data_IF_243231432009
#
_entry.id   IF_243231432009
#
_cell.length_a   1.000
_cell.length_b   1.000
_cell.length_c   1.000
_cell.angle_alpha   90.00
_cell.angle_beta   90.00
_cell.angle_gamma   90.00
#
_symmetry.space_group_name_H-M   'P 1'
#
loop_
_entity.id
_entity.type
_entity.pdbx_description
1 polymer ?
#
# COMPACT_ATOMS: atom_id res chain seq x y z
N UNK A 1 27.00 1.14 -9.99
CA UNK A 1 26.82 -0.05 -9.35
C UNK A 1 25.51 -0.21 -8.57
N UNK A 2 25.84 0.43 -7.09
CA UNK A 2 24.43 0.90 -6.89
C UNK A 2 23.07 1.35 -7.53
N UNK A 3 22.55 1.38 -8.55
CA UNK A 3 21.54 1.78 -8.80
C UNK A 3 21.40 0.66 -9.81
N UNK A 4 21.93 -0.49 -10.43
CA UNK A 4 21.55 -1.51 -11.05
C UNK A 4 21.15 -2.75 -9.53
N UNK A 5 21.82 -3.03 -8.71
CA UNK A 5 21.65 -3.58 -7.29
C UNK A 5 20.47 -3.24 -6.86
N UNK A 6 20.56 -2.14 -6.66
CA UNK A 6 18.96 -1.31 -6.72
C UNK A 6 17.70 -1.74 -7.54
N UNK A 7 17.87 -1.95 -8.86
CA UNK A 7 16.76 -1.82 -9.29
C UNK A 7 16.53 -3.72 -9.77
N UNK A 8 17.62 -4.43 -9.65
CA UNK A 8 17.28 -5.92 -9.45
C UNK A 8 16.66 -6.41 -8.03
N UNK A 9 17.41 -6.01 -7.22
CA UNK A 9 16.86 -6.44 -5.80
C UNK A 9 15.00 -5.69 -5.54
N UNK A 10 14.74 -4.75 -5.88
CA UNK A 10 13.33 -3.90 -6.10
C UNK A 10 12.64 -4.78 -7.12
N UNK A 11 12.97 -5.37 -8.06
CA UNK A 11 12.21 -6.26 -9.29
C UNK A 11 11.78 -7.55 -8.54
N UNK A 12 12.71 -7.86 -8.24
CA UNK A 12 12.89 -9.34 -6.88
C UNK A 12 12.00 -8.62 -6.04
N UNK A 13 11.73 -8.14 -4.80
CA UNK A 13 11.00 -7.86 -4.26
C UNK A 13 9.76 -7.40 -5.11
N UNK A 14 9.22 -7.28 -5.87
CA UNK A 14 8.38 -6.83 -6.31
C UNK A 14 7.53 -8.04 -7.22
N UNK A 15 8.43 -8.89 -7.71
CA UNK A 15 8.01 -10.20 -8.60
C UNK A 15 7.37 -11.06 -7.10
N UNK A 16 8.47 -11.03 -5.84
CA UNK A 16 8.17 -12.33 -4.77
C UNK A 16 7.44 -11.56 -3.77
N UNK A 17 7.61 -10.27 -3.62
CA UNK A 17 6.15 -9.53 -2.30
C UNK A 17 4.78 -9.90 -2.24
N UNK A 18 4.17 -10.87 -2.52
CA UNK A 18 3.31 -11.88 -2.55
C UNK A 18 2.74 -12.59 -1.13
N UNK A 19 2.37 -11.88 -0.35
CA UNK A 19 1.57 -11.99 1.34
C UNK A 19 1.48 -10.59 2.29
N UNK A 20 1.48 -9.71 1.28
CA UNK A 20 0.89 -8.09 2.01
C UNK A 20 2.26 -7.85 2.15
N UNK A 21 2.29 -6.46 3.22
CA UNK A 21 3.13 -5.74 3.64
C UNK A 21 4.12 -6.51 4.33
N UNK A 22 4.08 -7.02 5.20
CA UNK A 22 4.84 -8.32 6.11
C UNK A 22 6.14 -9.02 5.24
N UNK A 23 5.46 -9.58 4.43
CA UNK A 23 6.41 -10.60 3.47
C UNK A 23 7.07 -9.82 2.54
N UNK A 24 6.63 -8.64 2.04
CA UNK A 24 7.29 -8.19 1.61
C UNK A 24 8.34 -6.93 2.62
N UNK A 25 8.45 -6.75 4.01
CA UNK A 25 9.10 -6.39 4.79
C UNK A 25 10.28 -7.06 4.95
N UNK A 26 9.89 -8.54 5.21
CA UNK A 26 11.25 -9.76 5.53
C UNK A 26 12.55 -9.74 4.03
N UNK A 27 11.64 -9.33 2.69
CA UNK A 27 12.47 -9.31 1.66
C UNK A 27 13.24 -8.12 1.40
N UNK A 28 12.62 -6.83 1.92
CA UNK A 28 13.54 -5.63 1.66
C UNK A 28 14.52 -5.76 3.01
N UNK A 29 14.37 -6.51 4.10
CA UNK A 29 15.03 -6.55 5.26
C UNK A 29 16.54 -7.59 4.96
N UNK A 30 16.19 -8.71 4.00
CA UNK A 30 16.75 -9.39 3.62
C UNK A 30 18.06 -8.73 2.59
N UNK A 31 17.63 -7.99 1.36
CA UNK A 31 18.04 -7.22 0.50
C UNK A 31 18.96 -6.19 1.20
N UNK A 32 18.25 -5.36 1.95
CA UNK A 32 18.69 -4.04 2.54
C UNK A 32 19.94 -3.83 3.75
N UNK A 33 19.43 -5.36 4.93
CA UNK A 33 20.77 -5.31 5.89
C UNK A 33 21.20 -6.74 5.53
N UNK A 34 20.88 -7.75 5.24
CA UNK A 34 21.35 -9.19 5.55
C UNK A 34 22.39 -9.05 4.08
N UNK A 35 22.26 -8.56 2.83
CA UNK A 35 22.77 -9.07 1.73
C UNK A 35 23.97 -8.00 1.38
N UNK A 36 25.41 -7.86 1.25
CA UNK A 36 26.44 -7.35 0.78
C UNK A 36 26.25 -7.70 -0.85
N UNK A 37 25.88 -6.42 -1.76
CA UNK A 37 25.53 -6.36 -2.96
C UNK A 37 27.09 -6.36 -3.71
N UNK A 38 27.13 -6.65 -5.10
CA UNK A 38 27.74 -6.55 -5.76
C UNK A 38 28.57 -5.14 -6.35
N UNK A 39 30.17 -5.14 -5.47
CA UNK A 39 30.52 -3.68 -5.99
C UNK A 39 30.56 -2.64 -4.55
N UNK A 40 29.57 -3.31 -3.09
CA UNK A 40 29.55 -2.73 -1.93
C UNK A 40 30.27 -3.60 -1.00
N UNK A 41 30.89 -2.69 0.05
CA UNK A 41 31.78 -3.20 0.86
C UNK A 41 30.93 -3.58 2.38
N UNK A 42 29.63 -3.17 2.71
CA UNK A 42 28.98 -3.38 3.37
C UNK A 42 27.20 -3.38 2.93
N UNK A 43 26.42 -3.72 3.58
CA UNK A 43 24.80 -3.56 3.25
C UNK A 43 24.52 -2.53 3.25
N UNK A 44 23.55 -1.89 3.04
CA UNK A 44 23.02 -0.82 2.46
C UNK A 44 22.25 -0.22 3.98
N UNK A 45 21.81 -1.07 4.71
CA UNK A 45 21.01 -0.09 6.12
C UNK A 45 21.82 -1.51 6.99
N UNK A 46 22.18 -0.29 8.30
CA UNK A 46 22.41 -1.39 9.84
C UNK A 46 20.70 -1.94 9.58
N UNK A 47 20.77 -2.60 10.86
CA UNK A 47 19.47 -3.00 11.70
C UNK A 47 18.86 -1.79 11.95
N UNK A 48 19.12 -1.33 12.66
CA UNK A 48 18.77 -0.15 13.18
C UNK A 48 17.77 1.13 12.32
N UNK A 49 19.00 1.16 11.57
CA UNK A 49 18.57 2.45 10.36
C UNK A 49 16.94 1.68 9.15
N UNK A 50 16.99 0.40 9.20
CA UNK A 50 16.01 -0.41 9.01
C UNK A 50 14.15 -0.19 9.80
N UNK A 51 15.01 -0.19 10.82
CA UNK A 51 14.30 -0.05 11.86
C UNK A 51 13.43 1.15 11.89
N UNK A 52 14.18 2.05 12.02
CA UNK A 52 13.95 3.41 11.67
C UNK A 52 13.22 4.25 10.34
N UNK A 53 13.51 3.72 9.12
CA UNK A 53 12.74 2.96 8.05
C UNK A 53 11.40 2.77 8.09
N UNK A 54 11.18 1.53 8.62
CA UNK A 54 9.69 1.21 9.03
C UNK A 54 8.71 1.55 9.19
N UNK A 55 9.67 2.38 10.77
CA UNK A 55 8.90 3.66 11.28
C UNK A 55 8.35 4.67 10.12
N UNK A 56 9.54 4.99 9.46
CA UNK A 56 9.19 6.32 8.96
C UNK A 56 7.68 5.98 7.75
N UNK A 57 7.89 4.58 6.72
CA UNK A 57 7.46 4.64 6.09
C UNK A 57 5.92 4.02 6.63
N UNK A 58 5.52 3.79 7.85
CA UNK A 58 4.23 3.59 8.70
C UNK A 58 3.52 5.43 8.90
N UNK A 59 4.46 6.32 9.55
CA UNK A 59 3.79 7.21 9.54
C UNK A 59 3.58 8.16 8.41
N UNK A 60 4.20 8.11 7.38
CA UNK A 60 4.09 8.35 5.74
C UNK A 60 2.80 7.45 5.14
N UNK A 61 1.52 8.50 4.56
CA UNK A 61 0.35 7.63 3.77
C UNK A 61 1.34 6.80 3.16
N UNK A 62 0.31 5.48 2.15
CA UNK A 62 0.89 4.64 1.29
C UNK A 62 1.44 3.25 1.84
N UNK A 63 1.32 2.34 1.31
CA UNK A 63 1.90 0.91 0.75
C UNK A 63 3.21 1.27 1.53
N UNK A 64 3.70 0.12 2.74
CA UNK A 64 5.11 0.24 3.32
C UNK A 64 6.34 -0.37 2.81
N UNK A 65 5.61 -1.36 1.51
CA UNK A 65 6.29 -1.84 0.56
C UNK A 65 7.63 -0.42 -0.65
N UNK A 66 5.98 0.25 -0.46
CA UNK A 66 7.08 1.50 -1.89
C UNK A 66 7.56 2.81 -1.38
N UNK A 67 6.83 3.24 -0.06
CA UNK A 67 7.66 3.94 1.30
C UNK A 67 9.31 3.32 1.38
N UNK A 68 9.03 2.52 2.19
CA UNK A 68 10.45 1.59 2.11
C UNK A 68 11.57 1.72 1.15
N UNK A 69 10.83 1.16 -0.17
CA UNK A 69 11.38 1.15 -1.21
C UNK A 69 12.27 2.68 -2.02
N UNK A 70 11.65 3.44 -1.40
CA UNK A 70 11.28 5.08 -2.00
C UNK A 70 12.79 5.33 -1.16
N UNK A 71 12.59 5.06 0.28
CA UNK A 71 13.44 5.37 1.10
C UNK A 71 14.93 4.58 1.27
N UNK A 72 14.96 3.56 1.16
CA UNK A 72 15.96 2.58 0.92
C UNK A 72 16.93 2.47 0.17
N UNK A 73 16.31 3.35 -1.51
CA UNK A 73 16.85 3.53 -2.53
C UNK A 73 17.86 5.00 -2.34
N UNK A 74 17.13 5.94 -1.67
CA UNK A 74 17.47 7.11 -1.38
C UNK A 74 19.64 6.97 -0.56
N UNK A 75 18.87 6.31 0.65
CA UNK A 75 20.53 6.20 1.18
C UNK A 75 20.98 4.94 0.66
N UNK A 76 21.13 4.14 0.18
CA UNK A 76 21.96 3.28 -0.83
C UNK A 76 22.45 3.54 -1.62
N UNK A 77 21.82 4.94 -2.78
CA UNK A 77 22.25 5.45 -3.42
C UNK A 77 23.06 7.12 -3.02
N UNK A 78 23.38 6.61 -1.77
CA UNK A 78 24.82 8.07 -1.20
C UNK A 78 23.31 9.08 -1.04
N UNK A 79 22.29 9.46 0.06
CA UNK A 79 21.52 10.27 -0.48
C UNK A 79 20.97 11.29 -1.93
N UNK A 80 20.53 10.25 -2.52
CA UNK A 80 20.35 10.60 -4.18
C UNK A 80 18.78 10.02 -4.25
N UNK A 81 18.04 11.15 -4.69
CA UNK A 81 16.62 10.59 -5.78
C UNK A 81 16.67 9.93 -6.50
N UNK A 82 17.73 9.77 -7.31
CA UNK A 82 17.61 8.37 -8.27
C UNK A 82 17.85 7.13 -7.70
N UNK A 83 18.11 7.06 -6.74
CA UNK A 83 18.04 5.42 -6.29
C UNK A 83 16.48 5.61 -5.52
N UNK A 84 15.72 6.42 -4.71
CA UNK A 84 14.44 6.46 -4.95
C UNK A 84 13.50 6.59 -5.76
N UNK A 85 13.99 7.25 -7.60
CA UNK A 85 13.12 6.73 -8.32
C UNK A 85 13.25 5.09 -8.62
N UNK A 86 14.29 4.62 -9.01
CA UNK A 86 15.42 3.60 -9.66
C UNK A 86 14.12 2.51 -8.73
N UNK A 87 14.64 2.07 -7.29
CA UNK A 87 13.90 1.24 -6.34
C UNK A 87 12.24 1.48 -6.28
N UNK A 88 11.58 2.52 -6.49
CA UNK A 88 10.26 2.53 -6.29
C UNK A 88 9.82 2.31 -7.80
N UNK A 89 10.50 2.53 -8.71
CA UNK A 89 10.01 1.87 -10.27
C UNK A 89 10.12 0.39 -10.58
N UNK A 90 11.06 0.28 -9.86
CA UNK A 90 11.88 -1.72 -9.84
C UNK A 90 10.37 -2.53 -8.97
N UNK A 91 10.20 -1.89 -7.92
CA UNK A 91 9.12 -2.80 -6.93
C UNK A 91 8.08 -2.47 -7.63
N UNK A 92 7.52 -1.61 -8.28
CA UNK A 92 5.94 -1.59 -8.59
C UNK A 92 5.97 -1.82 -10.16
N UNK A 93 7.25 -2.12 -11.37
CA UNK A 93 6.98 -2.59 -12.81
C UNK A 93 6.35 -3.90 -12.66
N UNK A 94 7.15 -5.23 -11.73
CA UNK A 94 6.45 -6.20 -12.08
C UNK A 94 3.96 -6.05 -11.98
N UNK A 95 4.43 -5.57 -10.87
CA UNK A 95 2.51 -5.57 -10.79
C UNK A 95 2.32 -4.96 -11.93
N UNK A 96 2.65 -3.86 -12.01
CA UNK A 96 2.58 -2.95 -13.33
C UNK A 96 2.18 -3.40 -14.74
N UNK A 97 3.25 -4.41 -14.96
CA UNK A 97 2.96 -5.12 -16.21
C UNK A 97 1.84 -6.68 -16.13
N UNK A 98 2.14 -6.92 -15.15
CA UNK A 98 0.63 -7.71 -14.74
C UNK A 98 -0.77 -7.03 -14.95
N UNK A 99 -0.97 -5.80 -14.11
CA UNK A 99 -2.27 -5.47 -14.11
C UNK A 99 -2.35 -4.88 -15.88
N UNK A 100 -1.75 -4.52 -16.25
CA UNK A 100 -1.55 -4.21 -18.25
C UNK A 100 -2.19 -5.27 -18.76
N UNK A 101 -1.28 -6.40 -18.77
CA UNK A 101 -1.66 -8.03 -19.51
C UNK A 101 -3.21 -8.50 -19.18
N UNK A 102 -3.49 -8.17 -17.82
CA UNK A 102 -4.84 -8.50 -17.15
C UNK A 102 -5.71 -7.79 -18.00
N UNK A 103 -6.00 -6.66 -17.75
CA UNK A 103 -6.51 -5.30 -18.14
C UNK A 103 -6.88 -5.44 -19.58
N UNK A 104 -5.74 -5.57 -20.49
CA UNK A 104 -5.44 -5.84 -21.90
C UNK A 104 -6.69 -7.29 -21.96
N UNK A 105 -6.41 -8.46 -21.68
CA UNK A 105 -7.19 -9.61 -21.64
C UNK A 105 -8.69 -9.40 -21.35
N UNK A 106 -8.94 -8.24 -20.20
CA UNK A 106 -10.52 -8.17 -19.98
C UNK A 106 -11.43 -7.30 -20.96
N UNK A 107 -10.38 -6.46 -21.71
CA UNK A 107 -11.05 -5.36 -22.37
C UNK A 107 -11.09 -5.81 -23.57
N UNK A 108 -10.21 -7.34 -23.86
CA UNK A 108 -11.01 -7.62 -24.80
C UNK A 108 -12.10 -9.00 -24.93
N UNK A 109 -12.43 -9.25 -24.01
CA UNK A 109 -13.44 -10.16 -23.80
C UNK A 109 -14.23 -9.65 -22.56
N UNK A 110 -14.40 -8.16 -22.76
CA UNK A 110 -15.45 -7.53 -22.01
C UNK A 110 -16.81 -7.92 -22.11
N UNK A 111 -17.30 -8.22 -23.20
CA UNK A 111 -18.47 -9.01 -23.40
C UNK A 111 -18.94 -10.62 -23.22
N UNK A 112 -17.84 -11.13 -23.10
CA UNK A 112 -17.73 -12.59 -22.52
C UNK A 112 -18.62 -12.58 -21.47
N UNK A 113 -19.98 -13.80 -21.00
CA UNK A 113 -20.76 -13.76 -20.24
C UNK A 113 -19.71 -14.35 -19.06
N UNK A 114 -19.00 -15.11 -18.96
CA UNK A 114 -18.17 -15.46 -17.61
C UNK A 114 -17.51 -14.00 -16.94
N UNK A 115 -16.86 -13.54 -18.01
CA UNK A 115 -16.07 -11.80 -17.49
C UNK A 115 -16.98 -11.19 -16.84
N UNK A 116 -18.58 -10.94 -17.59
CA UNK A 116 -19.52 -10.24 -16.59
C UNK A 116 -19.61 -10.91 -15.05
N UNK A 117 -20.02 -12.08 -15.50
CA UNK A 117 -20.56 -13.08 -13.82
C UNK A 117 -19.55 -12.78 -13.37
N UNK A 118 -17.58 -13.13 -13.45
CA UNK A 118 -16.84 -12.91 -12.32
C UNK A 118 -16.89 -11.83 -11.52
N UNK A 119 -17.10 -10.61 -12.75
CA UNK A 119 -17.16 -9.19 -12.00
C UNK A 119 -18.42 -8.92 -11.41
N UNK A 120 -19.56 -9.70 -11.40
CA UNK A 120 -20.48 -9.97 -10.86
C UNK A 120 -20.59 -10.30 -9.49
N UNK A 121 -19.89 -11.19 -9.08
CA UNK A 121 -19.18 -12.10 -8.08
C UNK A 121 -18.00 -10.82 -7.23
N UNK A 122 -17.22 -10.34 -7.88
CA UNK A 122 -15.91 -9.91 -7.41
C UNK A 122 -17.02 -8.74 -6.19
N UNK A 123 -17.59 -7.85 -7.35
CA UNK A 123 -18.56 -6.52 -6.37
C UNK A 123 -18.83 -6.87 -5.09
N UNK A 124 -19.64 -7.88 -4.63
CA UNK A 124 -20.30 -8.16 -2.87
C UNK A 124 -19.52 -8.30 -2.56
N UNK A 125 -18.42 -9.74 -3.59
CA UNK A 125 -17.66 -10.20 -2.12
C UNK A 125 -16.14 -8.68 -1.51
N UNK A 126 -15.60 -7.90 -2.80
CA UNK A 126 -15.21 -6.68 -2.11
C UNK A 126 -16.08 -5.87 -1.07
N UNK A 127 -17.29 -5.67 -1.40
CA UNK A 127 -17.83 -4.88 -0.33
C UNK A 127 -18.07 -5.73 0.86
N UNK A 128 -18.55 -7.21 0.80
CA UNK A 128 -17.99 -7.89 1.87
C UNK A 128 -17.20 -8.08 3.03
N UNK A 129 -15.53 -8.02 2.50
CA UNK A 129 -14.20 -7.60 3.00
C UNK A 129 -14.15 -6.29 3.52
N UNK A 130 -14.41 -5.50 2.82
CA UNK A 130 -14.26 -4.09 3.48
C UNK A 130 -14.93 -3.72 4.58
N UNK A 131 -16.54 -4.14 4.61
CA UNK A 131 -17.48 -4.81 5.78
C UNK A 131 -16.98 -5.36 7.18
N UNK A 132 -16.17 -6.45 6.42
CA UNK A 132 -15.68 -7.34 7.69
C UNK A 132 -14.60 -6.60 8.41
N UNK A 133 -13.76 -5.92 7.59
CA UNK A 133 -12.80 -5.28 8.18
C UNK A 133 -13.36 -4.03 9.14
N UNK A 134 -14.25 -3.76 8.41
CA UNK A 134 -14.99 -2.32 9.29
C UNK A 134 -15.50 -3.21 10.66
N UNK A 135 -16.36 -3.82 10.77
CA UNK A 135 -17.02 -4.41 11.58
C UNK A 135 -15.59 -4.96 12.87
N UNK A 136 -14.60 -5.49 12.20
CA UNK A 136 -13.31 -5.99 13.14
C UNK A 136 -12.49 -4.85 13.68
N UNK A 137 -12.71 -3.48 13.44
CA UNK A 137 -11.86 -2.37 13.83
C UNK A 137 -12.77 -1.86 14.54
N UNK A 138 -14.05 -2.20 14.62
CA UNK A 138 -15.75 -1.30 15.69
C UNK A 138 -15.78 -2.08 16.71
N UNK A 139 -14.25 -2.05 18.07
CA UNK A 139 -14.44 -2.20 18.78
C UNK A 139 -14.23 -0.94 19.86
N UNK A 140 -14.21 -0.99 20.94
CA UNK A 140 -14.64 0.28 22.30
C UNK A 140 -13.00 0.80 22.31
N UNK A 141 -11.79 -0.06 22.14
CA UNK A 141 -10.96 0.78 21.89
C UNK A 141 -10.80 1.84 20.68
N UNK A 142 -10.73 1.35 19.87
CA UNK A 142 -10.80 2.35 18.50
C UNK A 142 -12.21 3.04 18.74
N UNK A 143 -13.49 2.97 19.24
CA UNK A 143 -14.26 3.30 18.81
C UNK A 143 -15.25 3.72 20.46
N UNK A 144 -14.91 4.54 21.37
CA UNK A 144 -15.48 4.49 22.27
C UNK A 144 -17.09 4.33 23.03
N UNK A 145 -17.36 5.61 22.09
CA UNK A 145 -18.97 5.68 21.85
C UNK A 145 -19.60 5.12 20.38
N UNK A 146 -20.17 4.13 20.65
CA UNK A 146 -20.62 3.61 18.77
C UNK A 146 -21.97 4.38 18.61
N UNK A 147 -22.56 4.88 19.33
CA UNK A 147 -23.87 6.12 18.81
C UNK A 147 -23.25 6.97 17.86
N UNK A 148 -22.14 7.77 18.92
CA UNK A 148 -21.36 9.20 18.12
C UNK A 148 -20.61 8.41 16.79
N UNK A 149 -20.11 7.11 16.24
CA UNK A 149 -19.41 6.56 15.28
C UNK A 149 -20.67 6.38 14.00
N UNK A 150 -21.79 5.47 14.53
CA UNK A 150 -22.54 5.36 13.89
C UNK A 150 -23.67 6.78 13.37
N UNK A 151 -23.64 7.72 14.08
CA UNK A 151 -24.13 8.88 13.05
C UNK A 151 -22.90 9.10 12.28
N UNK A 152 -21.45 9.28 12.89
CA UNK A 152 -20.76 9.84 11.74
C UNK A 152 -20.67 8.81 10.52
N UNK A 153 -21.30 7.41 10.36
CA UNK A 153 -21.24 6.86 9.48
C UNK A 153 -22.13 7.07 8.96
N UNK A 154 -23.65 7.23 9.00
CA UNK A 154 -24.60 7.05 8.59
C UNK A 154 -24.39 8.59 7.86
N UNK A 155 -24.07 9.72 8.35
CA UNK A 155 -23.82 11.43 7.43
C UNK A 155 -22.78 10.82 6.87
N UNK A 156 -21.50 10.50 7.10
CA UNK A 156 -20.26 10.25 5.82
C UNK A 156 -21.36 9.43 4.49
N UNK A 157 -22.09 8.55 4.92
CA UNK A 157 -22.88 7.87 3.35
C UNK A 157 -24.05 8.87 2.96
N UNK A 158 -24.63 9.44 3.46
CA UNK A 158 -25.42 10.61 2.92
C UNK A 158 -24.69 11.32 2.47
N UNK A 159 -23.96 11.68 2.95
CA UNK A 159 -23.38 12.87 2.17
C UNK A 159 -22.68 12.74 1.03
N UNK A 160 -22.18 11.29 1.01
CA UNK A 160 -21.51 10.94 -0.21
C UNK A 160 -22.44 9.88 -1.02
N UNK A 161 -23.61 9.31 -0.58
CA UNK A 161 -24.45 9.12 -1.71
C UNK A 161 -25.57 10.11 -2.34
N UNK A 162 -26.20 11.18 -1.56
CA UNK A 162 -27.07 11.46 -1.77
C UNK A 162 -26.78 12.91 -2.30
N UNK A 163 -25.97 13.84 -1.12
CA UNK A 163 -25.14 15.20 -1.47
C UNK A 163 -23.74 14.89 -2.55
N UNK A 164 -23.58 13.73 -2.97
CA UNK A 164 -22.57 13.42 -4.01
C UNK A 164 -21.27 14.48 -3.76
N UNK A 165 -21.29 14.81 -2.17
CA UNK A 165 -19.83 15.47 -1.70
C UNK A 165 -18.43 14.25 -2.24
N UNK A 166 -17.53 15.20 -2.80
CA UNK A 166 -16.14 14.38 -2.93
C UNK A 166 -15.66 13.38 -1.54
N UNK A 167 -15.48 12.38 -1.77
CA UNK A 167 -15.28 11.13 -0.77
C UNK A 167 -14.23 11.86 0.10
N UNK A 168 -12.88 12.17 -0.73
CA UNK A 168 -11.98 12.68 0.51
C UNK A 168 -12.01 14.14 1.77
N UNK A 169 -13.27 14.33 1.14
CA UNK A 169 -13.31 15.97 1.98
C UNK A 169 -14.70 15.45 2.93
N UNK A 170 -15.36 14.38 3.06
CA UNK A 170 -16.08 13.38 3.89
C UNK A 170 -15.16 12.73 5.05
N UNK A 171 -14.20 12.35 4.33
CA UNK A 171 -12.92 11.52 4.97
C UNK A 171 -12.48 12.41 5.99
N UNK A 172 -12.32 13.75 5.54
CA UNK A 172 -11.05 14.77 6.23
C UNK A 172 -12.42 14.92 7.58
N UNK A 173 -13.93 15.37 6.64
CA UNK A 173 -14.70 15.98 8.11
C UNK A 173 -14.77 14.98 9.22
N UNK A 174 -15.19 13.44 8.81
CA UNK A 174 -15.11 12.36 9.40
C UNK A 174 -13.91 11.89 10.60
N UNK A 175 -12.75 12.66 10.40
CA UNK A 175 -11.62 12.74 11.11
C UNK A 175 -11.93 13.84 12.04
N UNK A 176 -12.03 15.08 11.51
CA UNK A 176 -12.38 16.17 12.43
C UNK A 176 -13.68 16.24 13.45
N UNK A 177 -14.70 15.33 13.19
CA UNK A 177 -15.79 15.18 13.63
C UNK A 177 -15.37 13.94 15.17
N UNK A 178 -14.26 13.26 14.86
CA UNK A 178 -14.29 12.31 15.74
C UNK A 178 -13.34 13.15 16.37
N UNK A 179 -12.09 13.81 15.92
CA UNK A 179 -11.37 14.62 16.93
C UNK A 179 -11.81 15.31 18.69
N UNK A 180 -13.23 16.12 17.91
CA UNK A 180 -14.40 16.85 18.30
C UNK A 180 -15.52 16.26 19.20
N UNK A 181 -16.02 15.11 19.38
CA UNK A 181 -16.67 14.18 19.63
C UNK A 181 -16.42 13.59 20.26
N UNK A 182 -14.75 12.88 20.14
CA UNK A 182 -14.12 12.11 21.50
C UNK A 182 -13.07 13.01 22.19
#
# INVERSE_FOLDING_TARGET
>A
MVYLNLFWAYLKIGLFGFGGGYAMLSLIQHEAVEVVHYGESQPWLTPTEFTDIVAISQMTPGPIGINSATYVGYVAAGNSIWGSIIATFAVCLPSFILVLLVSRFILKHKDNITIKSIFSGLRPVVVGLIASAALLLMNKENFPDYTISIGIAIISFVLVHYAKIHPILVIVLAGISGYALY
#
